data_IF_807549290236
#
_entry.id   IF_807549290236
#
_cell.length_a   1.000
_cell.length_b   1.000
_cell.length_c   1.000
_cell.angle_alpha   90.00
_cell.angle_beta   90.00
_cell.angle_gamma   90.00
#
_symmetry.space_group_name_H-M   'P 1'
#
loop_
_entity.id
_entity.type
_entity.pdbx_description
1 polymer ?
#
# COMPACT_ATOMS: atom_id res chain seq x y z
N UNK A 1 44.16 -18.07 22.37
CA UNK A 1 43.21 -18.15 22.52
C UNK A 1 42.35 -16.83 22.25
N UNK A 2 42.76 -15.65 22.93
CA UNK A 2 42.57 -13.97 22.80
C UNK A 2 42.77 -13.47 21.29
N UNK A 3 42.94 -14.35 19.95
CA UNK A 3 43.09 -13.79 18.77
C UNK A 3 41.52 -14.16 18.31
N UNK A 4 41.04 -15.84 18.61
CA UNK A 4 39.90 -16.41 18.13
C UNK A 4 38.74 -15.61 18.86
N UNK A 5 38.45 -15.20 20.36
CA UNK A 5 37.51 -14.66 20.97
C UNK A 5 37.57 -13.01 20.02
N UNK A 6 38.75 -12.46 20.19
CA UNK A 6 38.30 -10.82 19.18
C UNK A 6 37.49 -10.53 17.62
N UNK A 7 38.12 -12.23 17.04
CA UNK A 7 37.15 -12.08 15.69
C UNK A 7 35.75 -13.05 15.76
N UNK A 8 35.20 -13.29 16.91
CA UNK A 8 34.27 -14.03 17.18
C UNK A 8 33.17 -12.80 17.36
N UNK A 9 33.60 -11.83 18.76
CA UNK A 9 32.86 -10.31 18.96
C UNK A 9 32.88 -9.54 17.61
N UNK A 10 33.92 -9.62 17.09
CA UNK A 10 33.63 -8.97 15.90
C UNK A 10 32.35 -9.29 14.40
N UNK A 11 32.27 -10.33 14.90
CA UNK A 11 31.85 -11.13 13.48
C UNK A 11 29.73 -11.02 14.36
N UNK A 12 30.21 -10.72 15.88
CA UNK A 12 28.65 -10.21 16.37
C UNK A 12 28.40 -9.13 16.00
N UNK A 13 29.39 -7.80 16.27
CA UNK A 13 29.55 -6.18 15.91
C UNK A 13 29.29 -6.29 14.70
N UNK A 14 29.16 -7.05 13.39
CA UNK A 14 29.23 -6.96 12.02
C UNK A 14 27.90 -7.25 11.80
N UNK A 15 26.86 -8.11 12.81
CA UNK A 15 26.04 -9.13 12.74
C UNK A 15 24.85 -7.90 13.11
N UNK A 16 25.62 -6.91 14.12
CA UNK A 16 24.50 -6.12 14.98
C UNK A 16 24.25 -4.69 13.95
N UNK A 17 25.52 -4.27 13.01
CA UNK A 17 25.46 -3.32 12.41
C UNK A 17 24.84 -4.03 11.00
N UNK A 18 24.04 -4.79 10.63
CA UNK A 18 23.32 -4.91 9.56
C UNK A 18 21.94 -5.31 9.64
N UNK A 19 21.70 -5.43 11.17
CA UNK A 19 20.16 -5.93 11.92
C UNK A 19 19.33 -4.45 11.64
N UNK A 20 18.81 -3.57 11.71
CA UNK A 20 18.28 -2.34 11.59
C UNK A 20 18.01 -2.01 10.11
N UNK A 21 18.81 -3.41 9.30
CA UNK A 21 18.58 -2.78 7.66
C UNK A 21 17.25 -3.64 7.34
N UNK A 22 17.48 -4.57 8.08
CA UNK A 22 16.17 -5.71 7.79
C UNK A 22 14.77 -5.55 8.34
N UNK A 23 14.75 -4.23 8.75
CA UNK A 23 13.37 -4.11 10.09
C UNK A 23 12.72 -2.74 9.29
N UNK A 24 12.69 -2.59 8.18
CA UNK A 24 12.08 -1.29 7.36
C UNK A 24 11.41 -2.43 6.49
N UNK A 25 10.29 -3.14 7.05
CA UNK A 25 8.98 -4.10 6.07
C UNK A 25 8.41 -2.33 5.49
N UNK A 26 8.76 -2.54 4.23
CA UNK A 26 8.06 -1.32 3.41
C UNK A 26 6.37 -1.30 3.69
N UNK A 27 5.60 -0.43 4.33
CA UNK A 27 4.31 -0.46 4.61
C UNK A 27 3.17 0.20 3.59
N UNK A 28 2.49 -0.01 2.90
CA UNK A 28 1.13 0.03 2.03
C UNK A 28 0.44 0.54 2.43
N UNK A 29 -0.02 1.96 2.47
CA UNK A 29 -1.14 2.24 3.31
C UNK A 29 -2.70 2.17 2.69
N UNK A 30 -3.31 1.60 3.16
CA UNK A 30 -5.12 1.13 2.43
C UNK A 30 -5.89 2.17 2.96
N UNK A 31 -6.99 2.95 2.56
CA UNK A 31 -8.19 4.10 2.95
C UNK A 31 -9.16 2.69 3.74
N UNK A 32 -9.39 1.66 3.14
CA UNK A 32 -10.77 1.60 3.31
C UNK A 32 -11.06 -0.49 3.44
N UNK A 33 -12.07 -0.78 4.15
CA UNK A 33 -11.86 -2.36 3.52
C UNK A 33 -12.07 -3.23 2.35
N UNK A 34 -13.17 -2.14 1.68
CA UNK A 34 -12.88 -2.86 -0.32
C UNK A 34 -11.54 -2.74 -0.61
N UNK A 35 -10.78 -2.03 -0.35
CA UNK A 35 -9.46 -1.90 -1.12
C UNK A 35 -8.62 -2.95 -0.23
N UNK A 36 -9.01 -2.69 0.90
CA UNK A 36 -7.64 -3.97 1.80
C UNK A 36 -8.06 -5.57 1.48
N UNK A 37 -9.47 -5.72 1.59
CA UNK A 37 -9.32 -6.95 1.00
C UNK A 37 -8.61 -7.55 -0.72
N UNK A 38 -9.25 -6.22 -1.48
CA UNK A 38 -8.40 -6.24 -3.07
C UNK A 38 -6.93 -6.53 -2.91
N UNK A 39 -6.28 -5.61 -2.41
CA UNK A 39 -5.06 -5.30 -2.18
C UNK A 39 -4.46 -6.75 -1.67
N UNK A 40 -4.90 -7.15 -0.58
CA UNK A 40 -4.34 -8.04 0.43
C UNK A 40 -4.43 -9.59 -0.37
N UNK A 41 -5.43 -9.66 -1.55
CA UNK A 41 -5.51 -10.65 -2.63
C UNK A 41 -4.62 -10.73 -3.30
N UNK A 42 -3.94 -9.52 -3.94
CA UNK A 42 -3.39 -9.65 -5.08
C UNK A 42 -1.70 -9.16 -4.80
N UNK A 43 -1.49 -8.48 -3.96
CA UNK A 43 -0.10 -7.73 -3.33
C UNK A 43 -0.09 -8.71 -1.98
N UNK A 44 -0.18 -10.49 -1.20
CA UNK A 44 -0.36 -10.59 -0.44
C UNK A 44 1.47 -11.11 0.35
N UNK A 45 2.33 -10.89 -0.04
CA UNK A 45 3.08 -9.85 0.08
C UNK A 45 4.15 -8.77 0.85
N UNK A 46 2.81 -8.07 0.76
CA UNK A 46 3.21 -6.83 1.26
C UNK A 46 2.23 -6.63 2.82
N UNK A 47 2.70 -5.35 3.38
CA UNK A 47 2.63 -5.13 4.97
C UNK A 47 1.15 -4.24 4.41
N UNK A 48 0.17 -4.44 4.84
CA UNK A 48 -1.04 -3.64 4.78
C UNK A 48 -1.55 -2.61 6.02
N UNK A 49 -1.10 -1.15 5.90
CA UNK A 49 -2.11 -0.70 6.94
C UNK A 49 -3.23 -0.28 6.37
N UNK A 50 -4.61 -0.52 7.15
CA UNK A 50 -5.71 0.10 7.16
C UNK A 50 -5.63 1.14 7.30
N UNK A 51 -6.27 2.55 7.15
CA UNK A 51 -6.80 3.61 7.97
C UNK A 51 -8.49 3.29 8.57
N UNK A 52 -9.13 2.75 7.51
CA UNK A 52 -10.55 2.88 8.51
C UNK A 52 -10.35 2.10 9.69
N UNK A 53 -11.10 2.38 10.49
CA UNK A 53 -11.14 2.07 11.64
C UNK A 53 -12.28 0.69 12.48
N UNK A 54 -11.65 -0.40 13.07
CA UNK A 54 -12.92 -1.39 12.57
C UNK A 54 -14.43 -0.62 12.98
N UNK A 55 -15.32 -1.03 12.31
CA UNK A 55 -16.62 -0.53 12.99
C UNK A 55 -16.90 0.58 13.15
N UNK A 56 -15.84 1.27 12.27
CA UNK A 56 -16.59 2.68 12.09
C UNK A 56 -16.96 3.17 11.04
N UNK A 57 -17.86 4.27 10.38
CA UNK A 57 -18.41 4.98 9.45
C UNK A 57 -17.32 5.36 8.97
N UNK A 58 -17.20 4.92 7.54
CA UNK A 58 -16.32 5.35 6.60
C UNK A 58 -16.24 6.72 6.06
N UNK A 59 -17.72 7.12 5.65
CA UNK A 59 -18.05 8.31 5.32
C UNK A 59 -17.76 9.64 5.46
N UNK A 60 -17.66 9.17 7.38
CA UNK A 60 -16.85 10.90 7.83
C UNK A 60 -15.92 10.14 8.80
N UNK A 61 -15.43 9.10 8.05
CA UNK A 61 -13.59 9.10 8.75
C UNK A 61 -12.96 10.12 9.00
N UNK A 62 -11.76 11.21 9.86
CA UNK A 62 -10.65 11.99 9.72
C UNK A 62 -9.90 10.56 10.34
N UNK A 63 -8.51 10.76 9.19
CA UNK A 63 -7.29 9.69 10.11
C UNK A 63 -6.33 10.60 11.24
N UNK A 64 -6.09 9.99 11.88
CA UNK A 64 -5.59 10.51 13.34
C UNK A 64 -4.18 10.86 12.99
N UNK A 65 -3.32 11.49 13.82
CA UNK A 65 -1.66 11.88 13.52
C UNK A 65 -0.96 10.50 13.45
N UNK A 66 -1.29 9.50 13.74
CA UNK A 66 -0.57 8.47 13.69
C UNK A 66 -0.67 7.81 12.04
N UNK A 67 -1.45 8.24 11.38
CA UNK A 67 -2.49 7.44 10.14
C UNK A 67 -1.91 8.69 9.00
N UNK A 68 -1.53 10.11 9.26
CA UNK A 68 -0.78 10.88 8.93
C UNK A 68 0.42 10.53 8.50
N UNK A 69 0.78 10.41 9.73
CA UNK A 69 2.33 9.80 9.85
C UNK A 69 2.86 8.35 9.04
N UNK A 70 1.77 7.40 9.18
CA UNK A 70 1.64 6.51 8.32
C UNK A 70 1.69 6.45 6.42
N UNK A 71 1.14 7.56 6.26
CA UNK A 71 0.40 7.91 4.72
C UNK A 71 1.75 8.65 4.27
N UNK A 72 2.64 9.71 5.07
CA UNK A 72 3.78 10.30 4.57
C UNK A 72 4.70 9.36 4.59
N UNK A 73 4.75 8.09 4.94
CA UNK A 73 6.01 7.17 5.45
C UNK A 73 6.22 6.09 4.31
N UNK A 74 5.00 5.97 3.69
CA UNK A 74 4.38 4.93 3.21
C UNK A 74 5.17 4.66 1.28
N UNK A 75 5.34 3.61 0.93
CA UNK A 75 5.69 2.95 -0.54
C UNK A 75 4.85 3.43 -1.19
N UNK A 76 3.13 2.87 -0.80
CA UNK A 76 2.31 3.35 -1.92
C UNK A 76 1.30 3.68 -0.86
N UNK A 77 0.18 4.64 -1.16
CA UNK A 77 -1.09 4.61 -0.48
C UNK A 77 -2.30 4.31 -1.45
N UNK A 78 -3.37 3.66 -1.39
CA UNK A 78 -4.46 3.32 -2.16
C UNK A 78 -5.42 4.35 -1.01
N UNK A 79 -6.32 4.67 -1.84
CA UNK A 79 -7.33 5.45 -1.58
C UNK A 79 -8.54 5.05 -2.79
N UNK A 80 -10.07 4.96 -2.40
CA UNK A 80 -10.73 5.28 -2.83
C UNK A 80 -11.22 6.81 -3.77
N UNK A 81 -10.24 7.89 -3.24
CA UNK A 81 -10.64 9.18 -3.45
C UNK A 81 -11.86 10.05 -2.94
N UNK A 82 -12.95 9.45 -2.55
CA UNK A 82 -14.11 9.56 -2.04
C UNK A 82 -14.34 9.89 -1.00
N UNK A 83 -13.02 9.95 -0.18
CA UNK A 83 -12.81 9.98 1.00
C UNK A 83 -12.99 11.53 2.02
N UNK A 84 -13.51 11.93 3.46
CA UNK A 84 -13.16 13.50 3.14
C UNK A 84 -12.07 13.74 3.35
N UNK A 85 -11.03 13.25 3.47
CA UNK A 85 -9.61 13.29 3.64
C UNK A 85 -8.68 13.30 2.20
N UNK A 86 -9.50 12.64 1.32
CA UNK A 86 -8.56 12.26 0.12
C UNK A 86 -8.00 13.58 -0.35
N UNK A 87 -9.09 14.43 -0.40
CA UNK A 87 -8.15 15.89 -1.06
C UNK A 87 -6.77 16.17 -0.76
N UNK A 88 -6.34 15.94 0.86
CA UNK A 88 -5.24 15.92 1.53
C UNK A 88 -4.38 15.16 1.14
N UNK A 89 -4.42 14.04 0.90
CA UNK A 89 -3.52 12.44 -0.12
C UNK A 89 -3.27 12.94 -0.81
N UNK A 90 -4.00 13.69 -1.55
CA UNK A 90 -3.32 14.25 -3.01
C UNK A 90 -3.00 15.05 -3.11
N UNK A 91 -2.81 16.14 -1.77
CA UNK A 91 -1.39 17.23 -2.04
C UNK A 91 -0.22 16.54 -1.20
N UNK A 92 -0.63 15.51 -0.32
CA UNK A 92 0.84 15.33 0.13
C UNK A 92 1.51 13.63 -0.30
N UNK A 93 0.82 12.79 -1.02
CA UNK A 93 1.26 12.25 -1.54
C UNK A 93 1.80 12.37 -2.92
N UNK A 94 3.07 11.63 -3.67
CA UNK A 94 3.39 11.75 -4.82
C UNK A 94 2.22 10.74 -6.05
N UNK A 95 2.10 11.19 -6.82
CA UNK A 95 1.37 10.59 -7.78
C UNK A 95 2.42 9.19 -8.25
N UNK A 96 3.21 8.85 -8.10
CA UNK A 96 4.21 7.79 -8.65
C UNK A 96 4.01 6.81 -7.09
N UNK A 97 3.59 7.07 -5.78
CA UNK A 97 3.08 6.18 -4.90
C UNK A 97 1.52 6.81 -4.61
N UNK A 98 1.08 7.00 -5.27
CA UNK A 98 -0.70 6.78 -5.00
C UNK A 98 -1.28 6.43 -6.39
N UNK A 99 -2.34 5.42 -5.63
CA UNK A 99 -3.36 4.66 -5.76
C UNK A 99 -4.22 5.51 -6.01
N UNK A 100 -5.77 5.36 -6.47
CA UNK A 100 -6.98 5.77 -6.76
C UNK A 100 -7.97 5.73 -7.85
N UNK A 101 -9.11 5.27 -7.20
CA UNK A 101 -10.32 4.54 -8.30
C UNK A 101 -10.85 6.00 -8.43
N UNK A 102 -10.94 6.98 -7.89
CA UNK A 102 -11.58 8.60 -8.22
C UNK A 102 -9.73 9.66 -8.32
N UNK A 103 -10.63 10.20 -9.58
CA UNK A 103 -9.16 11.08 -10.13
C UNK A 103 -9.50 12.24 -9.49
N UNK A 104 -8.42 12.92 -9.07
CA UNK A 104 -8.11 14.02 -8.16
C UNK A 104 -9.41 15.23 -8.93
N UNK A 105 -9.59 15.31 -9.85
CA UNK A 105 -10.83 17.00 -10.04
C UNK A 105 -11.43 16.01 -10.56
N UNK A 106 -11.84 14.57 -10.46
CA UNK A 106 -13.47 13.71 -10.82
C UNK A 106 -14.22 14.31 -9.91
N UNK A 107 -15.46 14.54 -10.57
CA UNK A 107 -16.78 14.69 -9.55
C UNK A 107 -17.45 13.20 -9.86
N UNK A 108 -18.00 12.98 -8.48
CA UNK A 108 -18.48 11.09 -8.49
C UNK A 108 -19.49 11.27 -7.68
N UNK A 109 -20.91 10.92 -8.14
CA UNK A 109 -22.07 11.24 -7.24
C UNK A 109 -22.09 10.13 -6.64
N UNK A 110 -21.22 8.64 -6.79
CA UNK A 110 -21.52 7.78 -6.07
C UNK A 110 -20.09 7.14 -5.33
N UNK A 111 -19.87 7.31 -3.85
CA UNK A 111 -18.43 7.09 -3.45
C UNK A 111 -18.07 5.58 -3.68
N UNK A 112 -18.58 4.56 -3.98
CA UNK A 112 -18.91 2.94 -3.84
C UNK A 112 -18.34 2.62 -4.99
N UNK A 113 -17.21 3.39 -5.57
CA UNK A 113 -16.35 2.83 -6.64
C UNK A 113 -15.60 1.93 -6.81
N UNK A 114 -15.73 1.08 -5.38
CA UNK A 114 -15.36 -0.62 -5.69
C UNK A 114 -16.29 -1.47 -6.45
N UNK A 115 -17.35 -0.86 -6.49
CA UNK A 115 -18.50 -1.61 -7.80
C UNK A 115 -18.51 -1.22 -9.02
N UNK A 116 -17.74 -0.51 -8.87
CA UNK A 116 -17.83 -0.35 -10.67
C UNK A 116 -16.39 -0.94 -11.18
N UNK A 117 -16.57 -1.95 -11.69
CA UNK A 117 -15.63 -3.39 -11.55
C UNK A 117 -14.97 -2.62 -13.20
N UNK A 118 -15.02 -1.72 -13.82
CA UNK A 118 -14.53 -1.30 -15.63
C UNK A 118 -13.51 -0.63 -14.72
N UNK A 119 -13.63 0.46 -14.11
CA UNK A 119 -12.77 1.13 -13.18
C UNK A 119 -11.95 0.77 -12.49
N UNK A 120 -12.24 0.05 -11.80
CA UNK A 120 -11.49 -1.09 -10.67
C UNK A 120 -10.46 -1.51 -11.61
N UNK A 121 -10.73 -2.27 -12.45
CA UNK A 121 -9.97 -3.17 -13.43
C UNK A 121 -9.10 -2.43 -14.54
N UNK A 122 -9.18 -1.09 -14.84
CA UNK A 122 -8.09 0.24 -15.39
C UNK A 122 -7.04 0.45 -14.39
N UNK A 123 -7.96 0.70 -13.24
CA UNK A 123 -7.26 1.49 -12.23
C UNK A 123 -6.00 0.46 -11.61
N UNK A 124 -6.35 -0.60 -11.70
CA UNK A 124 -5.31 -1.76 -10.67
C UNK A 124 -4.07 -2.36 -12.34
N UNK A 125 -4.65 -2.05 -13.05
CA UNK A 125 -3.88 -2.26 -14.53
C UNK A 125 -2.72 -1.12 -14.63
N UNK A 126 -3.36 -0.20 -14.20
CA UNK A 126 -2.33 1.41 -14.22
C UNK A 126 -1.65 1.28 -13.19
N UNK A 127 -1.75 0.84 -11.85
CA UNK A 127 -0.99 0.60 -10.76
C UNK A 127 0.03 -0.24 -11.24
N UNK A 128 0.12 -1.29 -12.15
CA UNK A 128 1.21 -2.70 -12.27
C UNK A 128 1.73 -2.00 -12.97
N UNK A 129 1.51 -0.58 -14.33
CA UNK A 129 2.25 -0.33 -14.91
C UNK A 129 3.41 0.49 -14.41
N UNK A 130 3.26 1.20 -13.03
CA UNK A 130 3.94 2.25 -12.22
C UNK A 130 5.44 1.41 -11.76
N UNK A 131 6.40 2.21 -11.61
CA UNK A 131 7.96 1.53 -11.72
C UNK A 131 8.19 0.96 -10.29
N UNK A 132 7.18 1.48 -9.35
CA UNK A 132 7.27 1.06 -8.06
C UNK A 132 6.81 -0.61 -8.13
N UNK A 133 5.79 -0.68 -8.61
CA UNK A 133 5.03 -1.69 -9.15
C UNK A 133 6.16 -3.25 -9.64
N UNK A 134 6.61 -2.79 -10.46
CA UNK A 134 7.52 -3.30 -11.62
C UNK A 134 9.01 -3.66 -11.58
N UNK A 135 9.63 -3.07 -9.76
CA UNK A 135 10.94 -3.25 -9.32
C UNK A 135 10.85 -4.21 -8.21
N UNK A 136 9.32 -4.82 -8.12
CA UNK A 136 8.76 -5.37 -7.10
C UNK A 136 9.85 -6.74 -6.95
N UNK A 137 10.47 -7.61 -6.25
CA UNK A 137 10.70 -8.61 -6.24
C UNK A 137 9.38 -9.64 -6.89
N UNK A 138 8.47 -9.76 -6.17
CA UNK A 138 6.90 -10.23 -6.42
C UNK A 138 6.26 -9.54 -7.11
N UNK A 139 6.96 -9.23 -8.49
CA UNK A 139 5.73 -8.29 -9.49
C UNK A 139 5.14 -9.42 -10.58
N UNK A 140 6.18 -10.16 -11.08
CA UNK A 140 5.58 -11.51 -11.84
C UNK A 140 3.87 -12.31 -10.93
N UNK A 141 4.47 -12.48 -9.81
CA UNK A 141 3.44 -13.02 -8.99
C UNK A 141 1.91 -12.12 -8.58
N UNK A 142 1.90 -11.06 -8.74
CA UNK A 142 1.08 -10.39 -8.46
C UNK A 142 0.42 -9.83 -10.01
N UNK A 143 1.43 -10.05 -10.50
CA UNK A 143 0.40 -10.16 -12.12
C UNK A 143 -0.35 -11.02 -12.48
N UNK A 144 0.11 -12.54 -12.18
CA UNK A 144 -0.60 -13.55 -12.48
C UNK A 144 -1.99 -13.35 -11.65
N UNK A 145 -2.00 -13.06 -10.08
CA UNK A 145 -2.64 -12.85 -9.11
C UNK A 145 -3.72 -11.73 -9.49
N UNK A 146 -3.63 -10.74 -10.10
CA UNK A 146 -4.43 -9.70 -10.83
C UNK A 146 -5.42 -10.26 -11.75
N UNK A 147 -4.64 -11.13 -12.71
CA UNK A 147 -5.36 -11.58 -13.77
C UNK A 147 -6.36 -12.76 -13.01
N UNK A 148 -6.27 -13.54 -12.20
CA UNK A 148 -7.16 -13.90 -11.63
C UNK A 148 -8.07 -13.55 -11.04
N UNK A 149 -7.93 -12.52 -10.32
CA UNK A 149 -8.78 -12.20 -9.76
C UNK A 149 -9.88 -11.06 -10.38
N UNK A 150 -9.35 -10.42 -11.76
CA UNK A 150 -10.18 -9.79 -12.86
C UNK A 150 -10.70 -11.06 -13.26
N UNK A 151 -10.51 -12.11 -13.90
CA UNK A 151 -11.69 -13.43 -13.94
C UNK A 151 -12.68 -13.85 -12.88
N UNK A 152 -12.41 -13.34 -11.33
CA UNK A 152 -13.45 -13.77 -10.70
C UNK A 152 -14.25 -12.87 -10.55
N UNK A 153 -14.10 -11.55 -10.98
CA UNK A 153 -14.76 -10.17 -11.09
C UNK A 153 -15.53 -10.36 -11.89
N UNK A 154 -15.81 -10.87 -13.30
CA UNK A 154 -16.26 -11.34 -14.50
C UNK A 154 -17.37 -12.18 -14.45
#
# INVERSE_FOLDING_TARGET
>A
MLLKRKIFFGLIFLGLLFYPCLLLAETWVVSSYPLYKIFSEIFAEKNLYLIQPPKGEFHFYEPLPKDWEMIKKAELVAILGTEPFAKKVYQLVPENKLFSLKDKDEEVPDPHLWFDLKRLREKLEELMEKRIIKKDPHYLKWKERLQKFLKELA
#
